data_IF_330152079496
#
_entry.id   IF_330152079496
#
_cell.length_a   1.000
_cell.length_b   1.000
_cell.length_c   1.000
_cell.angle_alpha   90.00
_cell.angle_beta   90.00
_cell.angle_gamma   90.00
#
_symmetry.space_group_name_H-M   'P 1'
#
loop_
_entity.id
_entity.type
_entity.pdbx_description
1 polymer ?
#
# COMPACT_ATOMS: atom_id res chain seq x y z
N UNK A 1 27.15 21.47 10.30
CA UNK A 1 26.98 22.45 11.23
C UNK A 1 25.83 23.73 10.82
N UNK A 2 24.98 23.39 11.43
CA UNK A 2 23.82 24.63 11.09
C UNK A 2 23.86 25.85 12.00
N UNK A 3 23.85 26.93 11.43
CA UNK A 3 23.76 28.12 12.30
C UNK A 3 22.16 28.34 12.91
N UNK A 4 22.03 28.75 14.24
CA UNK A 4 20.91 28.96 15.01
C UNK A 4 20.61 30.92 14.42
N UNK A 5 19.37 31.18 13.59
CA UNK A 5 18.86 32.14 13.89
C UNK A 5 17.54 32.68 13.99
N UNK A 6 16.48 32.34 14.34
CA UNK A 6 15.53 33.74 14.65
C UNK A 6 14.70 33.52 13.49
N UNK A 7 13.02 32.93 13.67
CA UNK A 7 11.85 33.57 13.19
C UNK A 7 11.37 33.57 14.51
N UNK A 8 10.96 35.00 15.58
CA UNK A 8 9.98 35.98 16.00
C UNK A 8 8.53 34.90 15.37
N UNK A 9 7.58 34.72 16.81
CA UNK A 9 6.37 34.58 16.19
C UNK A 9 5.88 35.81 16.12
N UNK A 10 5.09 35.72 15.00
CA UNK A 10 4.05 36.99 14.65
C UNK A 10 3.12 36.38 14.16
N UNK A 11 1.89 36.22 14.84
CA UNK A 11 0.41 36.01 15.00
C UNK A 11 -0.07 36.52 13.32
N UNK A 12 -0.58 35.25 12.83
CA UNK A 12 -1.15 35.14 11.62
C UNK A 12 -2.53 34.54 11.76
N UNK A 13 -3.25 35.40 11.67
CA UNK A 13 -4.93 34.57 11.96
C UNK A 13 -5.33 33.48 11.19
N UNK A 14 -6.15 32.86 11.87
CA UNK A 14 -6.15 31.47 10.68
C UNK A 14 -7.41 31.85 10.28
N UNK A 15 -6.85 31.84 8.44
CA UNK A 15 -7.18 31.55 7.44
C UNK A 15 -8.72 29.70 7.89
N UNK A 16 -9.29 29.92 8.45
CA UNK A 16 -10.34 28.90 8.57
C UNK A 16 -10.37 28.39 6.64
N UNK A 17 -9.59 27.04 6.12
CA UNK A 17 -9.78 27.31 4.94
C UNK A 17 -9.93 25.75 5.07
N UNK A 18 -11.35 25.25 4.52
CA UNK A 18 -12.35 24.38 4.77
C UNK A 18 -11.30 22.98 4.43
N UNK A 19 -10.89 22.36 4.63
CA UNK A 19 -10.70 21.33 4.30
C UNK A 19 -11.04 19.82 5.37
N UNK A 20 -12.77 19.35 5.48
CA UNK A 20 -12.81 18.61 6.79
C UNK A 20 -11.96 16.94 6.53
N UNK A 21 -11.10 16.72 6.08
CA UNK A 21 -10.34 15.65 5.97
C UNK A 21 -8.86 15.42 6.20
N UNK A 22 -8.56 16.07 7.36
CA UNK A 22 -7.44 15.96 8.02
C UNK A 22 -7.60 15.76 9.94
N UNK A 23 -8.91 15.26 9.74
CA UNK A 23 -9.25 15.11 11.06
C UNK A 23 -9.07 13.44 11.61
N UNK A 24 -9.09 13.01 10.10
CA UNK A 24 -8.70 11.58 10.18
C UNK A 24 -7.02 10.81 10.27
N UNK A 25 -5.98 12.04 9.61
CA UNK A 25 -4.78 11.50 9.75
C UNK A 25 -4.52 12.14 11.08
N UNK A 26 -5.31 12.96 11.76
CA UNK A 26 -5.16 12.84 13.76
C UNK A 26 -5.25 12.11 14.24
N UNK A 27 -6.95 11.38 14.02
CA UNK A 27 -6.84 10.16 14.73
C UNK A 27 -6.08 8.69 14.49
N UNK A 28 -5.41 8.56 13.22
CA UNK A 28 -4.74 7.86 12.97
C UNK A 28 -3.68 7.86 13.91
N UNK A 29 -2.83 8.69 13.90
CA UNK A 29 -1.63 9.74 14.62
C UNK A 29 -2.07 9.14 15.98
N UNK A 30 -3.14 9.71 16.37
CA UNK A 30 -3.63 9.51 18.09
C UNK A 30 -3.67 7.71 18.34
N UNK A 31 -4.29 7.06 17.64
CA UNK A 31 -4.24 5.94 17.28
C UNK A 31 -2.87 5.07 17.58
N UNK A 32 -1.78 5.33 16.63
CA UNK A 32 -0.27 5.21 16.64
C UNK A 32 -0.02 5.21 17.81
N UNK A 33 -0.43 6.55 18.92
CA UNK A 33 0.29 7.06 19.91
C UNK A 33 -0.25 5.82 21.19
N UNK A 34 -1.58 5.37 20.79
CA UNK A 34 -1.81 4.04 22.61
C UNK A 34 -0.98 3.05 21.99
N UNK A 35 -0.63 2.77 20.80
CA UNK A 35 -0.02 1.29 20.43
C UNK A 35 1.51 1.39 20.57
N UNK A 36 2.32 2.40 20.72
CA UNK A 36 3.42 2.67 20.88
C UNK A 36 3.94 3.08 22.93
N UNK A 37 2.65 3.47 23.33
CA UNK A 37 3.11 3.14 24.64
C UNK A 37 3.59 2.08 25.46
N UNK A 38 2.49 1.11 24.92
CA UNK A 38 2.66 -0.38 25.79
C UNK A 38 3.35 -1.24 25.24
N UNK A 39 4.57 -1.17 24.75
CA UNK A 39 5.91 -1.76 24.06
C UNK A 39 6.68 -1.16 25.04
N UNK A 40 6.89 0.50 25.22
CA UNK A 40 8.09 0.70 25.92
C UNK A 40 8.15 1.09 27.76
N UNK A 41 7.82 -0.10 28.14
CA UNK A 41 8.23 0.09 29.67
C UNK A 41 9.98 -0.54 29.76
N UNK A 42 10.96 -0.10 28.92
CA UNK A 42 12.30 0.02 29.22
C UNK A 42 12.91 1.24 29.07
N UNK A 43 13.81 1.41 29.79
CA UNK A 43 15.53 1.84 29.63
C UNK A 43 16.25 3.48 29.07
N UNK A 44 15.86 4.67 29.72
CA UNK A 44 17.25 5.14 29.80
C UNK A 44 17.55 6.25 29.43
N UNK A 45 16.59 7.80 29.18
CA UNK A 45 18.02 8.50 30.06
C UNK A 45 18.50 9.43 28.72
N UNK A 46 17.58 10.04 27.84
CA UNK A 46 18.10 11.00 27.02
C UNK A 46 15.91 11.07 26.82
N UNK A 47 15.75 12.77 27.16
CA UNK A 47 14.18 13.16 26.62
C UNK A 47 13.67 12.23 25.15
N UNK A 48 13.35 10.79 25.37
CA UNK A 48 12.52 10.24 24.08
C UNK A 48 11.38 10.64 23.63
N UNK A 49 10.96 11.41 24.75
CA UNK A 49 9.91 12.17 24.31
C UNK A 49 9.77 13.11 23.25
N UNK A 50 10.79 14.14 23.74
CA UNK A 50 11.04 15.12 22.75
C UNK A 50 11.06 14.82 21.19
N UNK A 51 12.33 13.72 21.09
CA UNK A 51 12.53 12.76 19.80
C UNK A 51 11.46 12.34 19.35
N UNK A 52 10.43 11.92 19.90
CA UNK A 52 9.13 11.08 19.37
C UNK A 52 8.35 12.03 18.72
N UNK A 53 8.25 13.20 19.64
CA UNK A 53 7.14 13.98 19.47
C UNK A 53 7.73 14.79 18.02
N UNK A 54 8.75 14.93 17.86
CA UNK A 54 9.82 15.85 16.38
C UNK A 54 9.15 14.85 15.06
N UNK A 55 9.47 13.50 15.23
CA UNK A 55 9.63 12.22 14.06
C UNK A 55 8.31 12.26 13.93
N UNK A 56 7.07 12.39 14.74
CA UNK A 56 5.37 12.40 14.80
C UNK A 56 5.00 13.93 14.04
N UNK A 57 5.56 15.36 14.59
CA UNK A 57 5.27 15.82 13.95
C UNK A 57 5.59 15.98 12.06
N UNK A 58 6.88 15.72 11.82
CA UNK A 58 7.49 15.60 10.45
C UNK A 58 6.48 14.32 9.71
N UNK A 59 6.27 13.55 10.43
CA UNK A 59 5.42 12.29 9.31
C UNK A 59 3.67 12.85 9.27
N UNK A 60 3.53 13.84 10.34
CA UNK A 60 2.33 14.09 9.91
C UNK A 60 2.32 15.56 8.63
N UNK A 61 3.39 16.36 9.01
CA UNK A 61 3.74 17.43 7.93
C UNK A 61 3.64 16.68 6.72
N UNK A 62 4.43 15.80 6.21
CA UNK A 62 4.76 14.76 5.21
C UNK A 62 3.50 14.25 4.65
N UNK A 63 2.41 13.73 5.31
CA UNK A 63 1.36 13.11 5.02
C UNK A 63 0.43 13.80 4.29
N UNK A 64 0.29 15.20 5.02
CA UNK A 64 -0.76 16.19 5.14
C UNK A 64 0.04 16.78 3.74
N UNK A 65 1.41 17.12 3.07
CA UNK A 65 1.42 17.47 1.60
C UNK A 65 1.41 16.29 0.56
N UNK A 66 1.52 15.25 1.11
CA UNK A 66 1.28 14.41 -0.10
C UNK A 66 0.06 14.27 -0.22
N UNK A 67 -1.52 14.05 0.70
CA UNK A 67 -2.65 14.12 0.27
C UNK A 67 -2.97 15.69 -0.03
N UNK A 68 -2.74 16.89 0.11
CA UNK A 68 -3.42 17.79 0.01
C UNK A 68 -3.54 18.20 -1.45
N UNK A 69 -4.71 18.28 -2.14
CA UNK A 69 -4.72 18.58 -3.50
C UNK A 69 -3.87 19.43 -4.31
N UNK A 70 -3.84 21.02 -3.12
CA UNK A 70 -3.00 21.92 -3.81
C UNK A 70 -1.62 22.11 -3.88
N UNK A 71 -1.39 20.93 -3.26
CA UNK A 71 0.63 20.78 -3.09
C UNK A 71 0.75 20.54 -4.32
N UNK A 72 2.19 21.08 -4.66
CA UNK A 72 2.83 20.90 -6.04
C UNK A 72 3.27 19.60 -6.32
N UNK A 73 3.05 19.03 -7.34
CA UNK A 73 3.53 17.55 -7.75
C UNK A 73 4.52 17.15 -7.59
N UNK A 74 6.05 17.71 -7.39
CA UNK A 74 7.54 18.16 -6.86
C UNK A 74 7.15 18.24 -5.53
N UNK A 75 6.83 18.39 -4.69
CA UNK A 75 6.70 18.62 -2.86
C UNK A 75 6.07 17.42 -2.55
N UNK A 76 4.97 16.73 -2.88
CA UNK A 76 4.36 15.73 -2.97
C UNK A 76 5.74 14.51 -3.25
N UNK A 77 6.33 14.62 -4.39
CA UNK A 77 6.62 13.38 -4.60
C UNK A 77 8.17 13.51 -3.58
N UNK A 78 8.79 14.57 -3.17
CA UNK A 78 9.55 14.53 -2.14
C UNK A 78 8.80 14.44 -1.11
N UNK A 79 7.72 14.77 -0.53
CA UNK A 79 7.21 14.25 0.75
C UNK A 79 7.47 12.51 0.94
N UNK A 80 6.83 12.26 -0.75
CA UNK A 80 6.64 11.02 -0.35
C UNK A 80 7.84 10.18 -0.62
N UNK A 81 9.36 10.51 -1.19
CA UNK A 81 10.71 10.15 -1.11
C UNK A 81 11.09 10.34 0.70
N UNK A 82 10.82 11.07 1.37
CA UNK A 82 11.11 11.42 2.89
C UNK A 82 10.52 10.45 3.76
N UNK A 83 8.86 10.10 3.30
CA UNK A 83 8.08 8.88 3.87
C UNK A 83 9.26 7.78 3.75
N UNK A 84 9.77 7.50 2.99
CA UNK A 84 10.32 6.67 2.19
C UNK A 84 11.21 5.79 3.28
N UNK A 85 11.68 6.73 3.83
CA UNK A 85 12.69 6.85 5.01
C UNK A 85 12.36 6.45 6.23
N UNK A 86 11.39 6.30 6.51
CA UNK A 86 10.31 6.39 7.99
C UNK A 86 9.85 4.64 8.21
N UNK A 87 10.01 3.88 9.75
CA UNK A 87 9.97 2.88 9.90
C UNK A 87 8.37 2.33 8.76
N UNK A 88 8.52 0.94 8.19
CA UNK A 88 7.41 0.33 7.67
C UNK A 88 5.69 0.41 8.55
N UNK A 89 5.76 0.10 9.65
CA UNK A 89 5.13 0.09 10.32
C UNK A 89 4.25 0.82 10.57
N UNK A 90 4.76 1.89 10.61
CA UNK A 90 4.47 3.69 10.96
C UNK A 90 3.50 4.10 9.40
N UNK A 91 3.96 3.55 8.49
CA UNK A 91 4.00 4.37 6.92
C UNK A 91 3.15 3.29 5.83
N UNK A 92 3.17 2.03 6.54
CA UNK A 92 2.58 1.19 5.73
C UNK A 92 0.76 1.15 5.67
N UNK A 93 0.53 1.26 6.91
CA UNK A 93 -1.33 1.70 7.25
C UNK A 93 -1.26 2.59 6.92
N UNK A 94 -0.88 3.76 6.62
CA UNK A 94 -1.15 5.00 6.10
C UNK A 94 -1.73 4.83 4.29
N UNK A 95 -0.62 4.35 4.00
CA UNK A 95 -0.43 4.05 2.65
C UNK A 95 -1.79 3.20 1.97
N UNK A 96 -1.77 2.10 2.91
CA UNK A 96 -3.04 1.19 2.68
C UNK A 96 -3.93 1.61 3.04
N UNK A 97 -4.39 2.34 3.86
CA UNK A 97 -5.77 3.38 3.72
C UNK A 97 -6.27 4.14 2.76
N UNK A 98 -5.37 4.97 2.10
CA UNK A 98 -5.19 5.55 1.23
C UNK A 98 -5.92 4.67 -0.11
N UNK A 99 -4.72 3.48 -0.55
CA UNK A 99 -5.29 2.98 -1.62
C UNK A 99 -6.70 1.98 -1.63
N UNK A 100 -6.93 1.81 0.09
CA UNK A 100 -8.37 1.29 -0.29
C UNK A 100 -9.34 2.28 -0.29
N UNK A 101 -8.88 3.61 0.27
CA UNK A 101 -10.06 4.85 0.22
C UNK A 101 -10.32 4.80 -1.32
N UNK A 102 -9.33 4.76 -2.67
CA UNK A 102 -9.15 4.65 -3.79
C UNK A 102 -9.99 3.59 -4.41
N UNK A 103 -9.86 2.44 -4.24
CA UNK A 103 -10.45 0.92 -4.85
C UNK A 103 -11.76 1.24 -4.29
N UNK A 104 -12.56 1.81 -3.14
CA UNK A 104 -14.05 2.42 -2.99
C UNK A 104 -14.40 3.24 -3.03
N UNK A 105 -13.59 4.11 -3.64
CA UNK A 105 -13.98 5.89 -4.23
C UNK A 105 -14.42 5.12 -6.16
N UNK A 106 -13.49 4.09 -6.60
CA UNK A 106 -13.83 3.89 -7.98
C UNK A 106 -14.85 2.60 -7.65
N UNK A 107 -15.07 2.02 -6.92
CA UNK A 107 -16.29 1.23 -6.76
C UNK A 107 -17.52 1.46 -5.88
N UNK A 108 -18.42 2.04 -6.00
CA UNK A 108 -19.06 3.01 -4.89
C UNK A 108 -20.12 1.87 -5.10
N UNK A 109 -20.60 1.14 -5.81
CA UNK A 109 -21.99 0.22 -6.04
C UNK A 109 -21.24 -1.19 -5.80
N UNK A 110 -20.22 -1.46 -5.02
CA UNK A 110 -19.43 -2.78 -4.56
C UNK A 110 -20.21 -2.84 -3.32
N UNK A 111 -20.61 -4.20 -2.81
CA UNK A 111 -20.91 -4.69 -1.25
C UNK A 111 -19.49 -3.60 -0.64
N UNK A 112 -19.58 -3.04 0.58
CA UNK A 112 -18.83 -2.60 1.16
C UNK A 112 -18.29 -3.80 2.35
N UNK A 113 -17.44 -4.47 1.85
CA UNK A 113 -16.95 -5.41 2.61
C UNK A 113 -15.70 -4.65 3.69
N UNK A 114 -15.98 -4.94 4.92
CA UNK A 114 -15.12 -4.18 6.10
C UNK A 114 -13.67 -4.81 5.87
N UNK A 115 -12.76 -3.60 5.92
CA UNK A 115 -11.59 -5.04 5.29
C UNK A 115 -10.66 -4.85 6.19
N UNK A 116 -9.89 -6.36 5.66
CA UNK A 116 -9.45 -7.03 6.54
C UNK A 116 -7.98 -6.75 7.11
N UNK A 117 -7.85 -5.55 5.93
CA UNK A 117 -6.19 -4.77 5.44
C UNK A 117 -6.21 -3.94 6.46
N UNK A 118 -6.79 -2.72 6.57
CA UNK A 118 -6.50 -1.68 7.60
C UNK A 118 -7.95 -1.72 8.33
N UNK A 119 -8.27 -1.20 9.72
CA UNK A 119 -9.45 -0.60 10.31
C UNK A 119 -10.21 -0.05 9.44
N UNK A 120 -11.57 -0.49 9.46
CA UNK A 120 -12.44 1.05 8.79
C UNK A 120 -12.13 1.96 8.92
N UNK A 121 -12.27 2.54 10.43
CA UNK A 121 -11.94 4.07 11.11
C UNK A 121 -10.89 4.51 10.91
N UNK A 122 -10.10 3.90 10.04
CA UNK A 122 -8.13 4.91 9.46
C UNK A 122 -8.51 4.46 8.00
N UNK A 123 -9.88 4.50 7.76
CA UNK A 123 -9.59 4.57 6.19
C UNK A 123 -10.11 6.30 5.55
N UNK A 124 -9.64 7.03 5.47
CA UNK A 124 -10.04 8.44 4.86
C UNK A 124 -11.13 8.83 4.13
N UNK A 125 -11.97 9.72 4.16
CA UNK A 125 -13.08 9.75 2.98
C UNK A 125 -13.02 9.64 1.34
N UNK A 126 -11.36 10.46 1.22
CA UNK A 126 -10.94 10.60 0.10
C UNK A 126 -9.49 10.25 -0.25
N UNK A 127 -9.52 9.65 -1.49
CA UNK A 127 -8.04 9.61 -2.05
C UNK A 127 -7.59 10.32 -2.87
N UNK A 128 -8.65 9.91 -4.33
CA UNK A 128 -8.09 10.33 -5.61
C UNK A 128 -6.76 9.89 -6.48
N UNK A 129 -6.35 9.83 -7.63
CA UNK A 129 -6.02 9.25 -8.43
C UNK A 129 -4.60 9.41 -8.60
N UNK A 130 -4.30 11.22 -7.50
CA UNK A 130 -3.00 11.27 -7.40
C UNK A 130 -1.93 10.75 -6.54
N UNK A 131 -2.50 10.88 -5.21
CA UNK A 131 -2.77 10.10 -4.28
C UNK A 131 -2.35 8.64 -4.20
N UNK A 132 -3.40 8.20 -4.72
CA UNK A 132 -3.16 6.70 -5.24
C UNK A 132 -2.15 6.17 -6.09
N UNK A 133 -1.84 6.90 -6.88
CA UNK A 133 -0.08 6.68 -7.72
C UNK A 133 0.91 7.02 -7.07
N UNK A 134 0.49 7.99 -5.95
CA UNK A 134 1.84 8.35 -4.70
C UNK A 134 2.24 7.14 -4.19
N UNK A 135 0.83 6.87 -3.65
CA UNK A 135 0.87 5.05 -2.50
C UNK A 135 1.70 4.04 -3.48
N UNK A 136 1.27 3.63 -4.34
CA UNK A 136 1.74 2.95 -5.34
C UNK A 136 3.01 2.81 -5.32
N UNK A 137 3.43 4.25 -6.04
CA UNK A 137 5.03 4.44 -6.40
C UNK A 137 6.01 4.51 -4.81
N UNK A 138 5.03 4.61 -3.46
CA UNK A 138 5.67 4.36 -2.20
C UNK A 138 5.79 2.67 -2.15
N UNK A 139 4.66 1.91 -2.62
CA UNK A 139 5.32 0.49 -2.60
C UNK A 139 6.01 -0.17 -3.05
N UNK A 140 5.97 -0.01 -5.21
CA UNK A 140 7.39 0.20 -5.85
C UNK A 140 8.79 0.41 -4.89
N UNK A 141 9.07 1.51 -4.26
CA UNK A 141 10.29 2.20 -3.52
C UNK A 141 10.39 1.03 -2.58
N UNK A 142 9.71 1.02 -2.07
CA UNK A 142 9.78 -0.30 -0.52
C UNK A 142 10.28 -1.29 -0.97
N UNK A 143 9.91 -1.88 -1.93
CA UNK A 143 9.77 -3.67 -2.41
C UNK A 143 11.00 -3.62 -3.29
N UNK A 144 11.33 -2.19 -3.90
CA UNK A 144 12.57 -2.13 -4.54
C UNK A 144 14.05 -2.15 -3.80
N UNK A 145 14.08 -1.37 -2.91
CA UNK A 145 15.04 -0.86 -2.02
C UNK A 145 15.28 -1.74 -0.61
N UNK A 146 13.88 -2.26 0.17
CA UNK A 146 14.03 -2.44 1.35
C UNK A 146 13.83 -4.24 1.75
N UNK A 147 15.04 -4.71 1.01
CA UNK A 147 14.99 -6.29 1.17
C UNK A 147 14.10 -7.33 2.27
N UNK A 148 14.14 -6.42 3.80
CA UNK A 148 12.64 -6.85 4.63
C UNK A 148 11.24 -6.71 4.36
N UNK A 149 11.16 -5.78 3.54
CA UNK A 149 9.61 -5.24 3.08
C UNK A 149 8.95 -6.68 2.30
N UNK A 150 9.70 -7.21 1.46
CA UNK A 150 9.14 -8.43 0.48
C UNK A 150 9.51 -9.61 1.26
N UNK A 151 9.44 -10.08 2.36
CA UNK A 151 9.62 -11.33 3.31
C UNK A 151 9.06 -11.43 4.21
N UNK A 152 8.30 -10.42 4.65
CA UNK A 152 7.26 -10.02 5.59
C UNK A 152 5.90 -10.40 4.86
N UNK A 153 5.39 -11.66 5.03
CA UNK A 153 4.74 -12.23 4.53
C UNK A 153 3.43 -11.51 4.89
N UNK A 154 2.87 -10.77 6.03
CA UNK A 154 2.03 -10.06 5.85
C UNK A 154 2.27 -8.88 4.91
N UNK A 155 3.05 -8.03 4.94
CA UNK A 155 3.27 -6.95 4.11
C UNK A 155 3.29 -7.10 2.89
N UNK A 156 3.32 -8.46 2.53
CA UNK A 156 3.35 -8.81 0.78
C UNK A 156 1.63 -9.24 0.66
N UNK A 157 1.64 -9.84 1.47
CA UNK A 157 0.18 -10.52 1.39
C UNK A 157 -0.90 -9.56 0.96
N UNK A 158 -0.69 -7.98 1.78
CA UNK A 158 -1.48 -6.81 1.88
C UNK A 158 -1.76 -6.25 0.88
N UNK A 159 -0.18 -5.59 0.63
CA UNK A 159 0.28 -5.44 -0.64
C UNK A 159 -0.52 -6.03 -1.60
N UNK A 160 -0.62 -7.28 -2.27
CA UNK A 160 -0.64 -7.99 -3.40
C UNK A 160 -2.51 -7.69 -3.78
N UNK A 161 -2.81 -8.00 -2.49
CA UNK A 161 -4.37 -8.02 -2.23
C UNK A 161 -4.75 -6.57 -3.04
N UNK A 162 -4.41 -5.56 -2.57
CA UNK A 162 -5.10 -4.19 -3.18
C UNK A 162 -4.27 -4.00 -4.47
N UNK A 163 -3.06 -4.10 -4.56
CA UNK A 163 -2.78 -4.23 -5.83
C UNK A 163 -3.41 -4.72 -6.53
N UNK A 164 -4.22 -5.98 -6.67
CA UNK A 164 -4.58 -6.88 -7.51
C UNK A 164 -5.94 -6.09 -7.65
N UNK A 165 -6.55 -5.39 -6.71
CA UNK A 165 -7.75 -4.61 -6.59
C UNK A 165 -7.92 -3.44 -7.75
N UNK A 166 -6.99 -2.65 -7.27
CA UNK A 166 -6.31 -1.95 -8.10
C UNK A 166 -6.52 -1.97 -9.86
N UNK A 167 -6.18 -3.79 -10.26
CA UNK A 167 -6.13 -4.33 -11.58
C UNK A 167 -7.57 -4.18 -11.88
N UNK A 168 -8.40 -4.79 -10.55
CA UNK A 168 -9.90 -5.36 -11.22
C UNK A 168 -10.85 -3.26 -11.74
N UNK A 169 -10.16 -2.76 -11.06
CA UNK A 169 -10.69 -1.37 -12.20
C UNK A 169 -11.26 -0.91 -13.18
N UNK A 170 -12.49 -1.08 -13.63
CA UNK A 170 -12.81 -0.99 -14.54
C UNK A 170 -12.62 0.74 -15.66
N UNK A 171 -12.36 0.86 -16.80
CA UNK A 171 -11.76 1.91 -16.89
C UNK A 171 -13.53 2.57 -17.75
N UNK A 172 -13.99 3.78 -17.58
CA UNK A 172 -15.07 3.69 -18.44
C UNK A 172 -14.48 4.26 -19.56
N UNK A 173 -15.39 4.20 -20.97
CA UNK A 173 -15.18 4.41 -21.86
C UNK A 173 -14.67 5.64 -22.59
N UNK A 174 -15.20 6.80 -21.71
CA UNK A 174 -14.95 8.20 -22.15
C UNK A 174 -14.15 9.06 -20.97
N UNK A 175 -12.84 9.44 -20.91
CA UNK A 175 -12.21 10.66 -20.83
C UNK A 175 -10.68 10.26 -20.16
N UNK A 176 -10.07 11.31 -20.17
CA UNK A 176 -8.71 11.54 -19.64
C UNK A 176 -8.34 10.88 -18.30
N UNK A 177 -8.93 10.33 -17.49
CA UNK A 177 -9.30 9.64 -16.60
C UNK A 177 -9.13 8.50 -17.10
N UNK A 178 -9.24 7.74 -17.73
CA UNK A 178 -8.64 6.22 -18.28
C UNK A 178 -7.72 5.96 -18.61
N UNK A 179 -6.97 7.16 -19.49
CA UNK A 179 -5.34 7.14 -19.70
C UNK A 179 -4.63 7.26 -17.86
N UNK A 180 -4.85 8.06 -17.23
CA UNK A 180 -4.36 8.32 -15.90
C UNK A 180 -5.03 6.91 -14.86
N UNK A 181 -5.78 6.50 -14.89
CA UNK A 181 -5.80 5.14 -14.37
C UNK A 181 -5.17 3.95 -15.21
N UNK A 182 -4.66 3.81 -16.40
CA UNK A 182 -3.86 2.51 -16.90
C UNK A 182 -2.34 3.10 -16.51
N UNK A 183 -1.62 4.41 -16.25
CA UNK A 183 -0.81 4.76 -15.35
C UNK A 183 -0.50 4.07 -14.08
N UNK A 184 -2.13 3.88 -13.48
CA UNK A 184 -1.81 3.30 -11.96
C UNK A 184 -1.63 1.80 -12.52
N UNK A 185 -2.39 1.20 -12.55
CA UNK A 185 -2.59 -0.21 -13.10
C UNK A 185 -1.01 -0.35 -13.96
N UNK A 186 -0.86 -0.18 -14.96
CA UNK A 186 0.83 -0.54 -14.64
C UNK A 186 1.66 -0.21 -13.85
N UNK A 187 1.54 0.55 -12.70
CA UNK A 187 2.48 1.42 -11.52
C UNK A 187 2.12 -0.10 -10.62
N UNK A 188 0.88 -0.81 -10.68
CA UNK A 188 0.65 -2.03 -9.69
C UNK A 188 1.61 -3.02 -10.22
N UNK A 189 0.97 -3.64 -11.74
CA UNK A 189 1.56 -4.30 -12.45
C UNK A 189 3.39 -4.45 -12.20
N UNK A 190 3.90 -3.35 -12.24
CA UNK A 190 5.24 -3.36 -11.87
C UNK A 190 5.74 -3.43 -10.54
N UNK A 191 5.04 -3.41 -9.61
CA UNK A 191 4.82 -3.50 -8.31
C UNK A 191 5.09 -5.46 -7.93
N UNK A 192 3.88 -5.89 -8.83
CA UNK A 192 3.79 -7.17 -8.56
C UNK A 192 4.77 -7.99 -9.31
N UNK A 193 5.52 -7.60 -9.92
CA UNK A 193 6.87 -8.20 -10.96
C UNK A 193 7.92 -7.77 -9.87
N UNK A 194 8.06 -6.75 -9.23
CA UNK A 194 9.20 -6.37 -8.35
C UNK A 194 9.07 -7.30 -7.42
N UNK A 195 8.08 -7.78 -6.45
CA UNK A 195 7.90 -8.82 -5.32
C UNK A 195 8.04 -9.97 -6.14
N UNK A 196 7.60 -10.54 -7.28
CA UNK A 196 7.53 -11.93 -8.20
C UNK A 196 9.04 -12.03 -7.97
N UNK A 197 10.05 -11.25 -8.72
CA UNK A 197 11.24 -11.19 -8.95
C UNK A 197 12.26 -11.85 -7.73
N UNK A 198 11.62 -10.88 -6.70
CA UNK A 198 12.55 -10.97 -5.51
C UNK A 198 12.13 -12.18 -4.78
N UNK A 199 10.74 -12.78 -4.86
CA UNK A 199 10.86 -14.01 -3.88
C UNK A 199 10.91 -14.94 -4.65
N UNK A 200 11.58 -14.90 -6.47
CA UNK A 200 12.23 -16.10 -6.87
C UNK A 200 13.13 -15.92 -6.93
N UNK A 201 14.13 -14.78 -6.74
CA UNK A 201 15.38 -15.07 -6.64
C UNK A 201 15.72 -15.12 -5.22
N UNK A 202 15.04 -15.30 -4.11
CA UNK A 202 15.04 -15.83 -3.03
C UNK A 202 14.70 -17.37 -2.82
N UNK A 203 14.03 -17.50 -3.65
CA UNK A 203 13.35 -19.34 -3.86
C UNK A 203 14.64 -20.17 -4.20
N UNK A 204 15.84 -19.71 -5.23
CA UNK A 204 16.57 -20.16 -6.00
C UNK A 204 18.04 -20.34 -4.64
N UNK A 205 17.81 -18.78 -4.29
CA UNK A 205 18.91 -18.95 -2.90
C UNK A 205 19.03 -20.45 -2.09
N UNK A 206 17.67 -20.18 -1.49
CA UNK A 206 16.97 -21.28 -0.53
C UNK A 206 17.45 -22.63 -0.68
N UNK A 207 17.07 -23.11 -2.13
CA UNK A 207 16.79 -23.97 -2.45
C UNK A 207 18.60 -25.07 -2.21
N UNK A 208 19.11 -24.87 -1.95
CA UNK A 208 20.87 -25.53 -1.46
C UNK A 208 20.64 -25.65 0.41
N UNK A 209 19.86 -24.89 0.95
CA UNK A 209 19.56 -25.51 2.47
C UNK A 209 17.73 -25.73 3.40
N UNK A 210 17.26 -27.16 2.93
CA UNK A 210 15.98 -27.54 3.45
C UNK A 210 15.43 -26.52 4.50
N UNK A 211 14.44 -25.45 4.02
CA UNK A 211 13.14 -25.41 4.73
C UNK A 211 12.30 -24.20 4.40
N UNK A 212 10.96 -24.35 3.78
CA UNK A 212 9.74 -23.58 3.97
C UNK A 212 10.46 -22.00 3.33
N UNK A 213 9.71 -22.59 1.59
CA UNK A 213 9.97 -21.45 0.73
C UNK A 213 8.43 -21.38 0.03
N UNK A 214 7.62 -20.43 0.49
CA UNK A 214 6.87 -19.14 -0.34
C UNK A 214 6.90 -19.74 -1.68
N UNK A 215 6.06 -20.57 -2.39
CA UNK A 215 6.08 -20.95 -3.65
C UNK A 215 6.30 -20.22 -4.57
N UNK A 216 6.88 -19.28 -5.13
CA UNK A 216 6.81 -18.20 -6.36
C UNK A 216 5.85 -18.84 -7.26
N UNK A 217 5.95 -19.97 -7.96
CA UNK A 217 5.19 -20.72 -8.90
C UNK A 217 4.15 -20.57 -8.40
N UNK A 218 3.25 -20.93 -7.08
CA UNK A 218 2.34 -20.87 -6.39
C UNK A 218 1.52 -19.86 -6.86
N UNK A 219 2.34 -18.56 -6.31
CA UNK A 219 1.52 -17.45 -6.50
C UNK A 219 1.39 -16.45 -7.97
N UNK A 220 2.29 -17.45 -8.94
CA UNK A 220 2.78 -16.75 -10.28
C UNK A 220 1.54 -17.86 -11.03
N UNK A 221 1.00 -18.98 -10.55
CA UNK A 221 -0.57 -19.69 -11.14
C UNK A 221 -1.33 -18.99 -10.12
N UNK A 222 -1.51 -18.37 -9.11
CA UNK A 222 -2.75 -17.61 -8.79
C UNK A 222 -2.76 -16.46 -9.25
N UNK A 223 -2.27 -15.51 -9.81
CA UNK A 223 -2.13 -14.41 -10.44
C UNK A 223 -2.60 -14.64 -11.71
N UNK A 224 -1.97 -16.04 -12.30
CA UNK A 224 -2.58 -15.91 -13.59
C UNK A 224 -3.98 -16.59 -13.53
N UNK A 225 -4.10 -17.13 -12.67
CA UNK A 225 -5.57 -18.05 -12.53
C UNK A 225 -6.66 -16.30 -12.58
N UNK A 226 -5.87 -15.35 -11.97
CA UNK A 226 -6.98 -13.93 -11.70
C UNK A 226 -6.86 -13.14 -12.92
N UNK A 227 -5.59 -12.95 -13.41
CA UNK A 227 -5.48 -12.42 -14.80
C UNK A 227 -6.50 -13.21 -15.73
N UNK A 228 -6.51 -14.59 -16.13
CA UNK A 228 -6.71 -14.69 -16.98
C UNK A 228 -8.39 -15.53 -16.63
N UNK A 229 -9.21 -15.36 -15.43
CA UNK A 229 -10.18 -15.92 -15.18
C UNK A 229 -10.28 -17.67 -15.43
N UNK A 230 -8.96 -18.77 -15.04
CA UNK A 230 -9.06 -19.55 -15.65
C UNK A 230 -9.16 -20.53 -14.28
N UNK A 231 -10.44 -21.52 -14.40
CA UNK A 231 -11.00 -21.73 -13.08
C UNK A 231 -10.09 -22.91 -12.40
N UNK A 232 -9.22 -22.19 -11.27
CA UNK A 232 -8.51 -23.24 -10.22
C UNK A 232 -8.78 -24.52 -10.37
N UNK A 233 -7.74 -25.05 -10.83
CA UNK A 233 -7.60 -26.62 -10.30
C UNK A 233 -8.02 -26.74 -8.90
N UNK A 234 -9.43 -28.03 -8.85
CA UNK A 234 -9.81 -28.15 -7.18
C UNK A 234 -8.56 -28.78 -6.87
N UNK A 235 -7.58 -28.89 -7.14
CA UNK A 235 -5.97 -29.32 -6.72
C UNK A 235 -5.30 -28.32 -5.94
N UNK A 236 -5.32 -27.11 -6.58
CA UNK A 236 -4.68 -25.91 -5.74
C UNK A 236 -4.85 -25.58 -4.58
N UNK A 237 -6.31 -25.57 -4.37
CA UNK A 237 -6.90 -25.27 -3.36
C UNK A 237 -6.58 -26.25 -1.75
N UNK A 238 -6.36 -27.59 -2.36
CA UNK A 238 -6.42 -28.78 -1.25
C UNK A 238 -5.01 -28.84 -0.76
N UNK A 239 -3.53 -28.00 -0.89
CA UNK A 239 -2.39 -27.59 -0.49
C UNK A 239 -2.28 -26.52 1.04
N UNK A 240 -2.78 -27.23 2.48
CA UNK A 240 -3.02 -26.46 3.57
C UNK A 240 -2.10 -26.14 3.82
N UNK A 241 -1.39 -24.96 3.34
CA UNK A 241 -0.10 -24.53 4.53
C UNK A 241 -0.33 -23.02 4.62
N UNK A 242 -0.89 -22.69 5.72
CA UNK A 242 -1.55 -21.46 6.10
C UNK A 242 -0.75 -20.26 6.57
N UNK A 243 1.12 -21.04 6.54
CA UNK A 243 2.08 -19.82 6.29
C UNK A 243 2.67 -19.87 4.96
N UNK A 244 1.83 -20.31 4.05
CA UNK A 244 2.77 -19.95 2.99
C UNK A 244 1.89 -18.16 1.99
N UNK A 245 2.65 -17.47 1.34
CA UNK A 245 1.98 -16.05 1.32
C UNK A 245 0.79 -16.70 0.25
N UNK A 246 0.92 -17.41 -0.81
CA UNK A 246 0.28 -17.79 -1.20
C UNK A 246 -1.34 -17.97 -0.86
N UNK A 247 -1.66 -19.02 0.12
CA UNK A 247 -2.49 -19.17 0.91
C UNK A 247 -3.10 -18.00 1.67
N UNK A 248 -2.50 -17.11 2.12
CA UNK A 248 -2.69 -15.45 2.51
C UNK A 248 -2.78 -14.41 1.96
N UNK A 249 -2.26 -14.25 0.70
CA UNK A 249 -3.65 -13.71 -0.33
C UNK A 249 -4.35 -14.24 -0.90
N UNK A 250 -4.42 -15.43 -1.13
CA UNK A 250 -6.52 -16.30 -1.93
C UNK A 250 -7.12 -15.58 -0.52
N UNK A 251 -6.88 -16.22 1.05
CA UNK A 251 -7.62 -15.89 1.94
C UNK A 251 -8.06 -14.23 2.00
N UNK A 252 -7.38 -13.73 2.07
CA UNK A 252 -7.42 -12.35 1.81
C UNK A 252 -8.42 -11.72 0.81
N UNK A 253 -8.13 -12.40 -0.68
CA UNK A 253 -8.80 -11.84 -1.91
C UNK A 253 -10.15 -12.33 -1.19
N UNK A 254 -10.48 -13.25 -1.12
CA UNK A 254 -11.84 -14.14 -0.96
C UNK A 254 -12.59 -13.19 0.78
N UNK A 255 -11.73 -12.97 1.44
CA UNK A 255 -12.89 -12.27 1.91
C UNK A 255 -13.27 -10.58 1.58
N UNK A 256 -12.09 -9.74 0.65
CA UNK A 256 -12.45 -8.83 0.45
C UNK A 256 -12.99 -8.42 -0.99
N UNK A 257 -12.98 -9.35 -1.61
CA UNK A 257 -13.46 -9.49 -3.22
C UNK A 257 -15.05 -10.54 -3.05
N UNK A 258 -15.80 -10.44 -3.62
CA UNK A 258 -16.86 -11.28 -4.29
C UNK A 258 -16.38 -12.00 -5.17
N UNK A 259 -16.89 -13.34 -5.63
CA UNK A 259 -17.05 -13.86 -6.47
C UNK A 259 -17.51 -13.38 -7.76
N UNK A 260 -18.88 -12.61 -7.65
CA UNK A 260 -19.13 -11.69 -8.67
C UNK A 260 -18.12 -10.56 -9.68
N UNK A 261 -17.05 -10.51 -8.65
CA UNK A 261 -15.90 -9.77 -9.44
C UNK A 261 -14.71 -10.44 -9.73
N UNK A 262 -14.75 -11.45 -9.37
CA UNK A 262 -13.71 -12.63 -9.44
C UNK A 262 -13.81 -12.90 -11.29
N UNK A 263 -14.01 -11.85 -11.78
CA UNK A 263 -13.93 -12.17 -13.39
C UNK A 263 -12.59 -11.71 -14.00
N UNK A 264 -12.35 -12.59 -15.36
CA UNK A 264 -11.52 -11.93 -15.89
C UNK A 264 -10.40 -10.39 -15.82
N UNK A 265 -9.68 -10.13 -15.67
CA UNK A 265 -9.26 -8.71 -15.36
C UNK A 265 -9.83 -7.48 -16.95
N UNK A 266 -9.44 -6.52 -16.66
CA UNK A 266 -9.89 -5.78 -17.84
C UNK A 266 -8.93 -6.23 -19.10
N UNK A 267 -8.98 -6.19 -20.11
CA UNK A 267 -8.43 -6.62 -21.56
C UNK A 267 -6.75 -6.09 -21.41
N UNK A 268 -6.87 -4.73 -21.19
CA UNK A 268 -5.70 -3.63 -21.62
C UNK A 268 -4.89 -3.90 -20.33
N UNK A 269 -5.14 -4.57 -19.17
CA UNK A 269 -4.61 -4.75 -17.68
C UNK A 269 -3.97 -6.37 -17.98
N UNK A 270 -4.89 -6.95 -19.08
CA UNK A 270 -4.90 -8.55 -19.29
C UNK A 270 -3.00 -8.39 -20.18
N UNK A 271 -3.35 -7.53 -21.36
CA UNK A 271 -2.13 -7.26 -21.60
C UNK A 271 -0.95 -6.61 -21.52
N UNK A 272 -1.06 -5.96 -20.37
CA UNK A 272 0.27 -5.10 -19.90
C UNK A 272 0.72 -6.27 -18.88
N UNK A 273 0.16 -7.19 -17.95
CA UNK A 273 0.59 -8.21 -17.28
C UNK A 273 1.56 -8.77 -18.05
N UNK A 274 0.55 -9.43 -19.20
CA UNK A 274 1.54 -10.28 -20.41
C UNK A 274 3.02 -9.57 -21.01
N UNK A 275 3.13 -8.24 -21.09
CA UNK A 275 4.21 -7.81 -21.65
C UNK A 275 5.39 -7.62 -20.71
N UNK A 276 4.67 -7.84 -18.90
CA UNK A 276 6.01 -7.32 -18.27
C UNK A 276 5.94 -8.18 -17.24
N UNK A 277 5.19 -9.48 -16.69
CA UNK A 277 5.64 -11.04 -16.54
C UNK A 277 6.08 -11.87 -17.65
N UNK A 278 6.09 -11.72 -18.97
CA UNK A 278 7.04 -12.64 -19.52
C UNK A 278 8.29 -12.22 -20.11
N UNK A 279 9.09 -11.11 -19.42
CA UNK A 279 9.90 -10.67 -19.76
C UNK A 279 10.98 -10.76 -19.00
#
# INVERSE_FOLDING_TARGET
MLPRKIFEVNSAQTLLCGCEDLDHLNDYIALQQELHLDNSETTLGISEDDTENTSKNLFHALACSIVDPLEFKEVKMLATEALAKFPLPIVLPFVFAYLICFVREMNPHGERSTSSIVNDENIPDSCGLVTAKLMVYYLNRVFSEDDRAYKDGDISSRALVVLIQILGIQSGEDSTDASLLTDLQRGCIDCIAILLLKLAAEDIAQDRSKSWTTSTSSLVNLLLSWIFGTESDEKLRKLHYPEELYFRVQTLLESEWSEAQYRELPLQVRICCCNILVR
#
